data_IF_947370492836
#
_entry.id   IF_947370492836
#
_cell.length_a   1.000
_cell.length_b   1.000
_cell.length_c   1.000
_cell.angle_alpha   90.00
_cell.angle_beta   90.00
_cell.angle_gamma   90.00
#
_symmetry.space_group_name_H-M   'P 1'
#
loop_
_entity.id
_entity.type
_entity.pdbx_description
1 polymer ?
#
# COMPACT_ATOMS: atom_id res chain seq x y z
N UNK A 1 -37.77 19.06 -64.61
CA UNK A 1 -38.51 18.48 -63.94
C UNK A 1 -38.74 17.32 -63.91
N UNK A 2 -39.06 16.33 -64.68
CA UNK A 2 -38.75 14.86 -64.84
C UNK A 2 -37.66 14.00 -64.63
N UNK A 3 -36.79 14.99 -64.38
CA UNK A 3 -35.42 14.48 -64.41
C UNK A 3 -34.85 14.17 -62.40
N UNK A 4 -35.65 15.88 -61.93
CA UNK A 4 -35.21 15.15 -60.08
C UNK A 4 -36.60 14.48 -60.14
N UNK A 5 -37.98 14.55 -60.18
CA UNK A 5 -38.86 13.56 -59.81
C UNK A 5 -38.50 12.18 -59.92
N UNK A 6 -37.54 11.97 -61.37
CA UNK A 6 -36.70 9.80 -61.18
C UNK A 6 -36.11 9.63 -60.42
N UNK A 7 -35.40 10.75 -60.17
CA UNK A 7 -33.65 10.43 -59.34
C UNK A 7 -34.42 10.52 -57.65
N UNK A 8 -35.40 11.45 -57.58
CA UNK A 8 -35.46 11.36 -55.87
C UNK A 8 -36.41 10.05 -56.10
N UNK A 9 -37.56 9.22 -56.83
CA UNK A 9 -38.08 8.23 -56.62
C UNK A 9 -37.27 7.17 -56.11
N UNK A 10 -36.18 7.17 -57.53
CA UNK A 10 -35.17 6.28 -57.12
C UNK A 10 -34.39 6.27 -55.97
N UNK A 11 -33.86 7.07 -55.41
CA UNK A 11 -33.45 7.63 -54.09
C UNK A 11 -34.48 6.92 -52.72
N UNK A 12 -35.56 7.31 -53.09
CA UNK A 12 -36.87 6.73 -51.91
C UNK A 12 -36.70 4.88 -52.39
N UNK A 13 -37.23 4.59 -53.37
CA UNK A 13 -37.18 3.36 -53.37
C UNK A 13 -35.47 2.06 -53.16
N UNK A 14 -34.60 2.81 -52.99
CA UNK A 14 -33.28 2.51 -52.58
C UNK A 14 -32.97 2.73 -51.02
N UNK A 15 -33.66 3.44 -50.98
CA UNK A 15 -33.75 3.47 -49.27
C UNK A 15 -34.48 2.56 -48.51
N UNK A 16 -35.81 2.95 -48.87
CA UNK A 16 -37.06 1.65 -48.66
C UNK A 16 -36.13 -0.03 -48.71
N UNK A 17 -35.62 0.09 -50.19
CA UNK A 17 -35.08 -1.09 -50.08
C UNK A 17 -33.91 -2.00 -48.92
N UNK A 18 -33.28 -0.73 -48.75
CA UNK A 18 -32.22 -0.87 -47.65
C UNK A 18 -32.43 -0.34 -46.06
N UNK A 19 -33.59 -0.17 -45.76
CA UNK A 19 -34.52 0.00 -44.91
C UNK A 19 -35.25 -1.92 -44.77
N UNK A 20 -35.72 -2.01 -45.52
CA UNK A 20 -36.16 -3.38 -45.40
C UNK A 20 -34.84 -4.45 -45.32
N UNK A 21 -33.89 -4.28 -45.76
CA UNK A 21 -32.76 -4.83 -45.59
C UNK A 21 -32.02 -5.34 -44.15
N UNK A 22 -31.88 -3.56 -44.09
CA UNK A 22 -31.57 -3.74 -42.28
C UNK A 22 -32.51 -4.13 -40.90
N UNK A 23 -34.03 -3.88 -41.68
CA UNK A 23 -35.09 -4.26 -40.91
C UNK A 23 -34.71 -5.83 -40.56
N UNK A 24 -34.87 -6.80 -41.44
CA UNK A 24 -34.79 -8.10 -41.89
C UNK A 24 -33.39 -8.39 -40.90
N UNK A 25 -32.31 -7.88 -40.99
CA UNK A 25 -31.17 -7.98 -40.02
C UNK A 25 -31.15 -8.13 -39.04
N UNK A 26 -31.55 -7.18 -38.70
CA UNK A 26 -32.18 -6.50 -37.02
C UNK A 26 -32.99 -7.68 -36.58
N UNK A 27 -33.84 -7.88 -36.77
CA UNK A 27 -35.08 -8.88 -36.73
C UNK A 27 -34.40 -10.50 -36.52
N UNK A 28 -33.67 -10.88 -37.64
CA UNK A 28 -32.55 -12.08 -37.21
C UNK A 28 -31.44 -12.21 -36.18
N UNK A 29 -31.01 -10.84 -35.82
CA UNK A 29 -29.86 -10.34 -34.62
C UNK A 29 -30.57 -10.56 -33.38
N UNK A 30 -32.05 -9.67 -33.60
CA UNK A 30 -32.75 -10.13 -32.21
C UNK A 30 -33.76 -11.28 -31.52
N UNK A 31 -33.64 -12.38 -32.84
CA UNK A 31 -34.26 -13.46 -32.57
C UNK A 31 -32.90 -14.54 -32.03
N UNK A 32 -31.20 -13.78 -32.72
CA UNK A 32 -30.60 -14.87 -32.28
C UNK A 32 -29.86 -14.07 -30.98
N UNK A 33 -29.99 -13.05 -30.85
CA UNK A 33 -29.83 -12.64 -28.88
C UNK A 33 -30.77 -13.54 -28.22
N UNK A 34 -32.10 -13.03 -28.60
CA UNK A 34 -33.35 -14.12 -27.83
C UNK A 34 -32.68 -15.82 -27.59
N UNK A 35 -32.38 -16.10 -28.52
CA UNK A 35 -31.84 -17.54 -28.73
C UNK A 35 -30.56 -17.41 -27.76
N UNK A 36 -29.92 -16.87 -27.90
CA UNK A 36 -28.76 -17.01 -26.91
C UNK A 36 -29.10 -16.85 -25.71
N UNK A 37 -30.25 -15.42 -25.25
CA UNK A 37 -30.57 -15.54 -23.99
C UNK A 37 -31.17 -16.59 -23.51
N UNK A 38 -32.03 -17.15 -23.87
CA UNK A 38 -32.65 -18.84 -23.63
C UNK A 38 -31.50 -19.95 -24.07
N UNK A 39 -30.63 -19.95 -24.52
CA UNK A 39 -29.45 -21.09 -23.85
C UNK A 39 -28.67 -20.49 -23.26
N UNK A 40 -28.61 -19.19 -22.68
CA UNK A 40 -28.03 -18.81 -21.55
C UNK A 40 -28.39 -19.18 -20.11
N UNK A 41 -29.49 -19.05 -19.88
CA UNK A 41 -30.93 -19.43 -19.67
C UNK A 41 -30.96 -20.93 -19.01
N UNK A 42 -30.79 -21.59 -20.22
CA UNK A 42 -31.31 -23.10 -20.45
C UNK A 42 -29.87 -23.60 -19.51
N UNK A 43 -28.85 -22.80 -19.98
CA UNK A 43 -27.61 -23.12 -19.35
C UNK A 43 -27.60 -22.80 -17.93
N UNK A 44 -28.15 -21.82 -17.53
CA UNK A 44 -27.52 -21.44 -15.61
C UNK A 44 -28.29 -22.69 -15.10
N UNK A 45 -29.72 -22.66 -15.54
CA UNK A 45 -30.37 -23.86 -14.81
C UNK A 45 -30.19 -25.35 -14.59
N UNK A 46 -29.73 -25.73 -16.34
CA UNK A 46 -29.34 -26.68 -16.34
C UNK A 46 -28.10 -27.52 -15.67
N UNK A 47 -26.88 -26.09 -15.97
CA UNK A 47 -25.42 -26.64 -15.64
C UNK A 47 -24.96 -25.80 -14.53
N UNK A 48 -25.44 -24.50 -14.42
CA UNK A 48 -24.84 -23.71 -13.63
C UNK A 48 -25.10 -23.93 -12.04
N UNK A 49 -26.40 -23.56 -12.14
CA UNK A 49 -27.19 -24.04 -10.80
C UNK A 49 -26.53 -25.21 -9.83
N UNK A 50 -26.73 -26.71 -10.81
CA UNK A 50 -26.61 -27.83 -9.89
C UNK A 50 -24.90 -27.87 -10.00
N UNK A 51 -24.16 -27.05 -10.20
CA UNK A 51 -22.43 -27.33 -10.25
C UNK A 51 -22.68 -26.18 -8.72
N UNK A 52 -22.77 -25.24 -8.70
CA UNK A 52 -22.81 -24.79 -7.50
C UNK A 52 -23.71 -25.53 -6.40
N UNK A 53 -24.48 -25.59 -6.41
CA UNK A 53 -25.22 -26.76 -5.54
C UNK A 53 -24.50 -27.83 -5.13
N UNK A 54 -24.50 -28.94 -6.23
CA UNK A 54 -22.75 -29.86 -5.88
C UNK A 54 -21.67 -29.05 -5.59
N UNK A 55 -21.00 -28.43 -5.78
CA UNK A 55 -19.66 -27.45 -5.05
C UNK A 55 -19.79 -27.37 -3.68
N UNK A 56 -21.38 -27.02 -3.25
CA UNK A 56 -21.71 -26.66 -2.05
C UNK A 56 -21.75 -28.28 -1.02
N UNK A 57 -22.50 -29.12 -1.96
CA UNK A 57 -22.40 -30.61 -0.97
C UNK A 57 -21.47 -31.05 -0.64
N UNK A 58 -20.21 -30.97 -1.51
CA UNK A 58 -18.65 -31.58 -1.37
C UNK A 58 -18.35 -30.39 -0.22
N UNK A 59 -18.10 -29.19 -0.32
CA UNK A 59 -17.87 -28.29 0.83
C UNK A 59 -18.64 -29.04 2.44
N UNK A 60 -19.86 -29.26 2.24
CA UNK A 60 -20.53 -29.25 3.17
C UNK A 60 -20.29 -30.78 3.70
N UNK A 61 -19.94 -31.75 2.95
CA UNK A 61 -19.90 -32.96 3.76
C UNK A 61 -17.97 -33.30 3.87
N UNK A 62 -17.49 -32.34 3.38
CA UNK A 62 -15.69 -32.54 3.76
C UNK A 62 -15.81 -31.54 4.67
N UNK A 63 -16.34 -29.99 5.22
CA UNK A 63 -16.48 -29.62 6.65
C UNK A 63 -17.16 -30.55 7.81
N UNK A 64 -18.01 -31.22 7.29
CA UNK A 64 -18.78 -32.40 8.12
C UNK A 64 -17.65 -33.61 9.02
N UNK A 65 -16.90 -34.26 7.81
CA UNK A 65 -16.29 -35.14 7.60
C UNK A 65 -14.89 -34.59 8.50
N UNK A 66 -14.23 -33.16 8.32
CA UNK A 66 -13.31 -32.53 8.57
C UNK A 66 -13.68 -32.23 9.96
N UNK A 67 -15.00 -32.06 10.50
CA UNK A 67 -15.82 -31.54 12.09
C UNK A 67 -15.55 -32.77 13.06
N UNK A 68 -16.05 -33.73 12.31
CA UNK A 68 -16.02 -35.63 12.90
C UNK A 68 -14.39 -35.68 12.92
N UNK A 69 -13.75 -35.16 12.33
CA UNK A 69 -12.01 -35.81 12.74
C UNK A 69 -11.47 -34.36 13.37
N UNK A 70 -11.81 -33.47 13.49
CA UNK A 70 -11.68 -32.38 14.59
C UNK A 70 -11.61 -31.88 15.62
N UNK A 71 -13.64 -33.14 15.85
CA UNK A 71 -13.67 -33.17 17.27
C UNK A 71 -13.04 -34.06 17.98
N UNK A 72 -12.77 -34.96 16.98
CA UNK A 72 -11.76 -36.09 17.82
C UNK A 72 -10.12 -35.76 18.34
N UNK A 73 -10.13 -34.74 17.81
CA UNK A 73 -8.63 -33.58 17.92
C UNK A 73 -8.84 -32.32 18.14
N UNK A 74 -9.55 -32.29 19.37
CA UNK A 74 -10.09 -30.64 19.84
C UNK A 74 -8.87 -30.58 20.60
N UNK A 75 -7.98 -29.69 20.65
CA UNK A 75 -7.68 -28.80 21.69
C UNK A 75 -6.74 -27.58 20.92
N UNK A 76 -6.27 -27.43 20.22
CA UNK A 76 -5.00 -26.36 19.50
C UNK A 76 -5.28 -25.16 18.41
N UNK A 77 -6.15 -24.94 17.80
CA UNK A 77 -6.42 -24.30 16.62
C UNK A 77 -7.68 -23.56 16.17
N UNK A 78 -7.69 -22.38 17.24
CA UNK A 78 -9.20 -21.60 16.73
C UNK A 78 -9.28 -21.17 15.25
N UNK A 79 -7.75 -20.79 14.39
CA UNK A 79 -8.14 -20.54 12.90
C UNK A 79 -9.18 -21.31 12.01
N UNK A 80 -8.97 -22.57 12.05
CA UNK A 80 -9.60 -23.32 11.20
C UNK A 80 -10.86 -22.90 11.36
N UNK A 81 -11.80 -22.96 12.40
CA UNK A 81 -12.72 -22.53 12.62
C UNK A 81 -14.01 -20.95 12.09
N UNK A 82 -12.73 -20.32 11.95
CA UNK A 82 -13.05 -18.87 11.39
C UNK A 82 -12.84 -18.71 9.94
N UNK A 83 -12.13 -19.91 9.06
CA UNK A 83 -11.88 -19.86 7.61
C UNK A 83 -12.74 -20.15 7.17
N UNK A 84 -13.29 -21.41 7.61
CA UNK A 84 -14.43 -22.33 7.24
C UNK A 84 -15.80 -21.36 7.17
N UNK A 85 -15.87 -20.64 8.69
CA UNK A 85 -17.44 -19.57 8.78
C UNK A 85 -17.19 -18.43 8.00
N UNK A 86 -16.24 -18.24 7.23
CA UNK A 86 -15.61 -17.08 6.42
C UNK A 86 -15.59 -17.55 4.94
N UNK A 87 -15.66 -18.77 4.91
CA UNK A 87 -15.98 -18.90 3.28
C UNK A 87 -17.02 -19.62 3.50
N UNK A 88 -17.77 -19.83 4.06
CA UNK A 88 -19.43 -20.27 4.25
C UNK A 88 -20.19 -18.78 3.81
N UNK A 89 -20.00 -17.99 4.72
CA UNK A 89 -20.17 -16.15 4.67
C UNK A 89 -19.87 -15.98 3.17
N UNK A 90 -18.87 -15.71 2.51
CA UNK A 90 -18.17 -15.94 1.27
C UNK A 90 -19.40 -16.23 0.08
N UNK A 91 -19.41 -17.52 0.37
CA UNK A 91 -20.06 -18.78 -0.81
C UNK A 91 -21.94 -18.34 -0.73
N UNK A 92 -22.54 -17.32 0.89
CA UNK A 92 -23.46 -17.13 0.86
C UNK A 92 -24.03 -15.66 -0.06
N UNK A 93 -22.99 -15.03 0.58
CA UNK A 93 -23.13 -13.38 -0.67
C UNK A 93 -23.93 -13.65 -1.86
N UNK A 94 -21.89 -14.66 -2.16
CA UNK A 94 -22.22 -15.12 -4.02
C UNK A 94 -23.63 -15.53 -4.35
N UNK A 95 -24.07 -16.79 -3.35
CA UNK A 95 -26.01 -16.89 -3.23
C UNK A 95 -26.62 -15.73 -3.90
N UNK A 96 -26.25 -14.95 -2.72
CA UNK A 96 -27.27 -14.27 -2.88
C UNK A 96 -27.11 -12.94 -3.47
N UNK A 97 -26.02 -12.73 -4.37
CA UNK A 97 -25.84 -11.56 -5.22
C UNK A 97 -26.81 -12.57 -6.69
N UNK A 98 -26.05 -13.69 -6.63
CA UNK A 98 -26.87 -14.38 -8.48
C UNK A 98 -28.16 -14.62 -8.24
N UNK A 99 -28.97 -14.64 -6.87
CA UNK A 99 -30.34 -14.59 -6.42
C UNK A 99 -31.17 -13.02 -6.87
N UNK A 100 -30.02 -12.32 -6.66
CA UNK A 100 -30.34 -10.29 -6.51
C UNK A 100 -30.28 -10.36 -8.06
N UNK A 101 -29.44 -11.12 -9.13
CA UNK A 101 -29.25 -10.67 -10.47
C UNK A 101 -30.28 -11.44 -11.19
N UNK A 102 -30.68 -13.03 -10.64
CA UNK A 102 -31.99 -13.34 -10.98
C UNK A 102 -33.06 -12.96 -10.50
N UNK A 103 -33.27 -11.93 -9.32
CA UNK A 103 -34.38 -11.28 -9.58
C UNK A 103 -34.60 -9.96 -10.47
N UNK A 104 -33.90 -9.62 -10.88
CA UNK A 104 -33.88 -8.47 -12.36
C UNK A 104 -33.63 -8.62 -13.45
N UNK A 105 -33.20 -10.26 -13.48
CA UNK A 105 -33.52 -10.22 -15.43
C UNK A 105 -34.93 -10.91 -15.33
N UNK A 106 -35.63 -10.82 -14.77
CA UNK A 106 -37.58 -10.82 -15.41
C UNK A 106 -37.70 -9.13 -15.86
N UNK A 107 -37.42 -8.39 -14.58
CA UNK A 107 -37.21 -6.74 -15.35
C UNK A 107 -36.68 -6.68 -16.58
N UNK A 108 -35.36 -7.13 -16.94
CA UNK A 108 -34.81 -6.88 -18.00
C UNK A 108 -35.77 -7.34 -19.36
N UNK A 109 -35.91 -8.53 -19.00
CA UNK A 109 -36.73 -9.14 -19.68
C UNK A 109 -38.29 -8.43 -19.97
N UNK A 110 -38.66 -7.77 -19.41
CA UNK A 110 -40.13 -6.92 -19.18
C UNK A 110 -39.62 -6.23 -19.68
N UNK A 111 -38.74 -5.31 -19.71
CA UNK A 111 -38.09 -3.95 -20.79
C UNK A 111 -37.72 -4.41 -21.63
N UNK A 112 -37.06 -5.24 -22.07
CA UNK A 112 -37.10 -5.74 -23.19
C UNK A 112 -38.12 -6.16 -24.07
N UNK A 113 -39.06 -6.73 -23.61
CA UNK A 113 -40.43 -6.52 -24.29
C UNK A 113 -41.09 -6.00 -24.64
N UNK A 114 -40.93 -5.01 -23.16
CA UNK A 114 -42.05 -3.66 -23.69
C UNK A 114 -41.01 -2.30 -24.90
N UNK A 115 -39.82 -2.70 -24.85
CA UNK A 115 -39.34 -2.06 -26.03
C UNK A 115 -39.90 -2.61 -27.55
N UNK A 116 -39.41 -4.23 -27.34
CA UNK A 116 -39.84 -4.76 -28.43
C UNK A 116 -41.21 -4.30 -29.24
N UNK A 117 -42.43 -4.56 -27.92
CA UNK A 117 -43.88 -4.05 -27.77
C UNK A 117 -44.03 -2.36 -28.24
N UNK A 118 -43.46 -1.46 -27.56
CA UNK A 118 -43.51 -0.43 -28.07
C UNK A 118 -42.70 0.03 -29.84
N UNK A 119 -41.79 -0.71 -30.19
CA UNK A 119 -41.22 -0.98 -31.28
C UNK A 119 -42.20 -1.31 -32.63
N UNK A 120 -43.05 -2.17 -31.98
CA UNK A 120 -43.96 -2.81 -32.95
C UNK A 120 -45.10 -1.99 -33.13
N UNK A 121 -45.26 -0.90 -31.97
CA UNK A 121 -46.51 0.04 -32.22
C UNK A 121 -45.53 1.76 -32.73
N UNK A 122 -44.35 2.08 -32.77
CA UNK A 122 -43.54 3.16 -33.80
C UNK A 122 -43.63 2.55 -35.11
N UNK A 123 -43.66 1.23 -35.58
CA UNK A 123 -43.85 0.85 -36.88
C UNK A 123 -45.16 0.99 -37.73
N UNK A 124 -46.24 1.86 -36.57
CA UNK A 124 -47.61 2.39 -37.21
C UNK A 124 -47.30 3.36 -37.08
N UNK A 125 -46.93 4.20 -36.50
CA UNK A 125 -47.14 5.32 -36.50
C UNK A 125 -45.52 6.41 -36.34
N UNK A 126 -45.20 6.88 -37.62
CA UNK A 126 -43.66 6.92 -38.08
C UNK A 126 -43.60 8.56 -37.77
N UNK A 127 -42.90 9.07 -36.50
CA UNK A 127 -41.84 10.77 -36.59
C UNK A 127 -40.71 10.62 -37.76
N UNK A 128 -40.31 10.68 -38.28
CA UNK A 128 -39.11 10.50 -39.05
C UNK A 128 -37.69 10.92 -37.96
N UNK A 129 -38.15 11.93 -36.90
CA UNK A 129 -37.40 13.01 -36.01
C UNK A 129 -36.91 11.88 -35.20
N UNK A 130 -37.43 11.22 -34.57
CA UNK A 130 -37.24 9.93 -33.72
C UNK A 130 -36.13 8.95 -34.44
N UNK A 131 -35.90 8.48 -35.53
CA UNK A 131 -35.46 7.81 -36.44
C UNK A 131 -34.09 8.51 -36.39
N UNK A 132 -34.05 9.87 -36.59
CA UNK A 132 -32.76 10.97 -36.62
C UNK A 132 -32.18 10.32 -35.25
N UNK A 133 -32.60 10.71 -34.18
CA UNK A 133 -32.23 10.79 -32.63
C UNK A 133 -31.25 9.43 -32.02
N UNK A 134 -31.73 8.42 -32.73
CA UNK A 134 -31.32 7.02 -32.27
C UNK A 134 -30.52 6.65 -33.17
N UNK A 135 -30.08 7.09 -35.10
CA UNK A 135 -29.29 6.62 -35.84
C UNK A 135 -28.25 8.10 -35.27
N UNK A 136 -28.61 9.07 -34.38
CA UNK A 136 -27.26 9.44 -33.71
C UNK A 136 -26.42 9.08 -32.72
N UNK A 137 -26.69 7.93 -32.58
CA UNK A 137 -26.38 6.79 -31.06
C UNK A 137 -24.71 6.60 -31.86
N UNK A 138 -23.22 6.72 -31.52
CA UNK A 138 -21.83 6.43 -31.85
C UNK A 138 -21.92 5.15 -30.64
N UNK A 139 -22.23 3.88 -31.92
CA UNK A 139 -21.90 2.81 -31.27
C UNK A 139 -20.47 2.52 -30.87
N UNK A 140 -19.29 3.28 -31.31
CA UNK A 140 -17.65 3.36 -30.73
C UNK A 140 -17.94 3.79 -29.45
N UNK A 141 -18.42 4.92 -28.82
CA UNK A 141 -18.38 5.27 -28.00
C UNK A 141 -19.32 4.65 -26.51
N UNK A 142 -20.32 4.25 -27.28
CA UNK A 142 -21.05 3.51 -26.03
C UNK A 142 -20.04 1.50 -26.03
N UNK A 143 -19.21 1.32 -27.12
CA UNK A 143 -18.75 0.35 -26.84
C UNK A 143 -17.19 0.73 -26.17
N UNK A 144 -17.14 1.44 -26.06
CA UNK A 144 -15.60 2.41 -25.33
C UNK A 144 -15.71 2.33 -23.88
N UNK A 145 -17.34 2.84 -23.37
CA UNK A 145 -17.94 2.96 -22.43
C UNK A 145 -17.88 1.12 -21.64
N UNK A 146 -18.41 0.19 -22.43
CA UNK A 146 -18.51 -1.04 -21.61
C UNK A 146 -17.16 -1.63 -21.63
N UNK A 147 -15.97 -1.27 -22.14
CA UNK A 147 -14.47 -1.70 -22.34
C UNK A 147 -13.66 -1.03 -21.22
N UNK A 148 -14.00 0.26 -20.55
CA UNK A 148 -13.69 1.53 -19.65
C UNK A 148 -14.20 2.31 -19.22
N UNK A 149 -15.52 1.31 -18.37
CA UNK A 149 -16.43 1.42 -17.51
C UNK A 149 -15.69 2.64 -16.22
N UNK A 150 -14.43 3.04 -16.11
CA UNK A 150 -14.42 3.84 -15.05
C UNK A 150 -12.83 4.05 -16.13
N UNK A 151 -12.93 5.52 -16.71
CA UNK A 151 -11.73 6.15 -17.29
C UNK A 151 -11.17 6.70 -16.07
N UNK A 152 -9.78 6.25 -15.22
CA UNK A 152 -9.37 7.01 -14.48
C UNK A 152 -8.37 8.28 -14.63
N UNK A 153 -8.87 9.00 -14.72
CA UNK A 153 -8.39 10.23 -14.89
C UNK A 153 -7.39 10.28 -13.60
N UNK A 154 -6.36 10.16 -13.28
CA UNK A 154 -5.46 10.22 -11.64
C UNK A 154 -4.27 11.87 -12.24
N UNK A 155 -4.54 12.32 -11.78
CA UNK A 155 -3.77 13.78 -11.24
C UNK A 155 -3.00 13.58 -10.63
N UNK A 156 -1.35 13.30 -10.88
CA UNK A 156 -0.59 12.71 -10.08
C UNK A 156 -0.18 14.27 -9.69
N UNK A 157 0.03 15.03 -8.44
CA UNK A 157 0.33 15.93 -7.82
C UNK A 157 1.72 16.36 -7.60
N UNK A 158 2.46 14.81 -7.58
CA UNK A 158 3.84 14.80 -6.79
C UNK A 158 4.37 13.37 -7.86
N UNK A 159 4.80 13.58 -9.23
CA UNK A 159 4.99 12.03 -9.85
C UNK A 159 6.66 12.10 -9.58
N UNK A 160 6.99 11.01 -9.47
CA UNK A 160 8.07 10.67 -9.18
C UNK A 160 8.23 9.11 -10.00
N UNK A 161 9.47 9.31 -10.85
CA UNK A 161 9.77 8.82 -12.15
C UNK A 161 9.76 6.97 -12.15
N UNK A 162 10.16 6.55 -10.75
CA UNK A 162 10.56 5.15 -10.96
C UNK A 162 10.41 4.70 -9.56
N UNK A 163 9.98 3.63 -9.42
CA UNK A 163 10.20 2.67 -8.07
C UNK A 163 11.75 2.63 -7.22
N UNK A 164 12.75 2.82 -7.58
CA UNK A 164 13.74 3.37 -6.98
C UNK A 164 13.75 4.61 -5.92
N UNK A 165 13.25 5.53 -6.92
CA UNK A 165 13.60 6.64 -6.39
C UNK A 165 12.46 6.76 -5.56
N UNK A 166 10.94 6.23 -5.75
CA UNK A 166 10.05 6.16 -4.38
C UNK A 166 10.61 5.57 -3.41
N UNK A 167 10.93 4.48 -3.22
CA UNK A 167 12.11 3.79 -2.20
C UNK A 167 13.20 4.32 -1.48
N UNK A 168 13.54 5.38 -2.38
CA UNK A 168 14.92 6.48 -1.43
C UNK A 168 15.06 6.46 -0.51
N UNK A 169 13.89 7.02 0.29
CA UNK A 169 13.22 7.40 1.62
C UNK A 169 13.24 6.47 2.53
N UNK A 170 13.25 5.35 2.23
CA UNK A 170 12.72 4.20 3.04
C UNK A 170 14.24 3.59 3.14
N UNK A 171 15.27 3.21 2.26
CA UNK A 171 16.57 2.58 2.20
C UNK A 171 17.66 3.60 2.00
N UNK A 172 17.73 4.99 2.44
CA UNK A 172 18.52 5.72 2.81
C UNK A 172 18.09 5.76 4.40
N UNK A 173 17.11 5.97 4.72
CA UNK A 173 17.08 5.88 6.28
C UNK A 173 17.38 4.89 6.92
N UNK A 174 17.07 3.28 6.32
CA UNK A 174 17.65 2.05 6.65
C UNK A 174 19.17 2.05 6.92
N UNK A 175 20.02 2.61 6.01
CA UNK A 175 21.25 2.81 5.98
C UNK A 175 21.90 3.58 6.42
N UNK A 176 21.62 4.64 7.12
CA UNK A 176 21.76 5.72 8.06
C UNK A 176 21.73 4.92 9.82
N UNK A 177 21.20 4.02 9.76
CA UNK A 177 21.23 3.42 11.15
C UNK A 177 21.70 2.25 10.75
N UNK A 178 21.62 1.51 10.36
CA UNK A 178 22.73 0.16 9.99
C UNK A 178 23.97 0.58 10.51
N UNK A 179 24.17 1.49 8.91
CA UNK A 179 25.88 2.43 8.82
C UNK A 179 26.24 2.79 10.66
N UNK A 180 25.36 3.56 11.53
CA UNK A 180 25.83 4.01 12.96
C UNK A 180 25.37 2.59 13.85
N UNK A 181 24.71 1.36 14.11
CA UNK A 181 25.14 0.38 14.38
C UNK A 181 26.38 -0.40 14.21
N UNK A 182 27.01 -0.95 12.80
CA UNK A 182 28.10 -0.82 12.32
C UNK A 182 29.26 0.00 13.14
N UNK A 183 29.05 1.22 13.26
CA UNK A 183 29.98 2.15 13.48
C UNK A 183 29.97 1.69 15.21
N UNK A 184 29.05 2.03 15.86
CA UNK A 184 29.27 1.05 17.37
C UNK A 184 30.10 0.34 17.77
N UNK A 185 29.83 -0.50 16.57
CA UNK A 185 30.54 -1.93 16.28
C UNK A 185 31.58 -2.27 16.23
N UNK A 186 32.01 -1.30 15.08
CA UNK A 186 33.73 -1.85 14.68
C UNK A 186 34.42 -0.40 16.52
N UNK A 187 33.99 0.55 16.55
CA UNK A 187 34.55 1.58 17.56
C UNK A 187 34.31 1.12 18.08
N UNK A 188 34.98 1.60 19.72
CA UNK A 188 34.82 1.19 20.68
C UNK A 188 34.36 2.68 21.77
N UNK A 189 33.25 2.32 22.42
CA UNK A 189 32.24 3.86 23.17
C UNK A 189 32.95 4.45 23.86
N UNK A 190 33.59 3.56 24.96
CA UNK A 190 34.72 3.32 26.13
C UNK A 190 36.15 4.60 25.59
N UNK A 191 36.30 5.23 26.40
CA UNK A 191 37.41 6.35 26.39
C UNK A 191 38.43 5.72 28.11
N UNK A 192 39.44 5.26 27.66
CA UNK A 192 40.72 4.94 28.14
C UNK A 192 41.86 6.00 28.46
N UNK A 193 42.27 6.68 29.46
CA UNK A 193 43.12 7.69 30.19
C UNK A 193 42.73 9.27 30.50
N UNK A 194 41.09 8.91 31.24
CA UNK A 194 40.81 10.42 31.20
C UNK A 194 41.86 10.36 32.43
N UNK A 195 41.95 12.44 32.12
CA UNK A 195 42.82 13.39 33.20
C UNK A 195 41.75 13.54 34.23
N UNK A 196 42.56 13.82 35.36
CA UNK A 196 41.86 13.82 36.51
C UNK A 196 40.92 15.77 36.53
N UNK A 197 39.63 15.42 36.78
CA UNK A 197 38.56 16.70 36.86
C UNK A 197 37.82 16.71 35.67
N UNK A 198 38.32 15.59 35.13
CA UNK A 198 36.47 15.52 33.95
C UNK A 198 35.65 15.20 33.78
N UNK A 199 34.44 16.03 33.99
CA UNK A 199 33.15 15.68 33.90
C UNK A 199 32.44 14.49 33.46
N UNK A 200 31.62 13.95 33.71
CA UNK A 200 31.12 12.45 32.57
C UNK A 200 30.50 13.28 31.49
N UNK A 201 30.02 14.43 31.41
CA UNK A 201 29.32 14.97 30.60
C UNK A 201 30.44 15.50 29.62
N UNK A 202 31.68 15.85 29.48
CA UNK A 202 32.89 16.38 28.94
C UNK A 202 33.24 15.01 27.69
N UNK A 203 33.66 13.79 28.53
CA UNK A 203 33.44 12.47 28.20
C UNK A 203 32.58 12.06 27.42
N UNK A 204 31.06 12.22 27.35
CA UNK A 204 30.35 11.42 26.47
C UNK A 204 29.90 12.56 25.24
N UNK A 205 30.13 14.35 25.48
CA UNK A 205 30.01 14.66 24.39
C UNK A 205 31.41 14.74 23.57
N UNK A 206 32.86 14.18 24.07
CA UNK A 206 33.83 14.70 23.23
C UNK A 206 34.06 13.22 22.25
N UNK A 207 33.42 12.12 22.87
CA UNK A 207 33.34 11.12 21.99
C UNK A 207 32.35 10.55 21.19
N UNK A 208 30.99 11.44 21.91
CA UNK A 208 29.62 11.51 21.06
C UNK A 208 29.87 12.15 19.66
N UNK A 209 30.99 12.98 19.43
CA UNK A 209 31.29 14.41 18.62
C UNK A 209 32.35 13.20 17.51
N UNK A 210 32.87 12.41 17.89
CA UNK A 210 34.02 11.62 17.04
C UNK A 210 32.74 10.24 15.93
N UNK A 211 31.90 9.86 16.92
CA UNK A 211 31.14 9.29 16.24
C UNK A 211 30.17 10.23 15.26
N UNK A 212 29.73 11.47 15.66
CA UNK A 212 29.09 12.16 15.20
C UNK A 212 29.46 12.43 13.80
N UNK A 213 30.78 13.05 13.81
CA UNK A 213 31.37 13.45 12.39
C UNK A 213 31.88 12.30 11.80
N UNK A 214 32.07 10.93 11.94
CA UNK A 214 32.01 10.45 10.81
C UNK A 214 30.27 9.43 10.45
N UNK A 215 29.35 9.11 11.27
CA UNK A 215 27.88 9.46 11.12
C UNK A 215 27.17 10.97 9.75
N UNK A 216 28.28 11.63 9.89
CA UNK A 216 27.57 12.86 8.99
C UNK A 216 28.82 12.61 7.65
N UNK A 217 29.99 12.21 7.79
CA UNK A 217 30.46 11.62 6.23
C UNK A 217 30.03 10.61 5.85
N UNK A 218 29.77 9.67 6.60
CA UNK A 218 29.03 8.82 5.98
C UNK A 218 27.56 8.70 5.58
N UNK A 219 26.82 9.63 5.72
CA UNK A 219 25.38 10.44 5.19
C UNK A 219 25.97 10.88 3.90
N UNK A 220 26.31 11.75 4.50
CA UNK A 220 27.11 12.42 2.80
C UNK A 220 27.04 11.71 2.12
N UNK A 221 28.15 10.88 2.22
CA UNK A 221 28.34 9.33 1.27
C UNK A 221 27.30 8.48 0.53
N UNK A 222 26.70 8.85 1.59
CA UNK A 222 25.00 8.12 1.39
C UNK A 222 24.26 8.71 0.00
N UNK A 223 23.49 9.68 0.52
CA UNK A 223 23.08 11.04 0.22
C UNK A 223 23.56 11.63 -1.10
N UNK A 224 24.57 11.47 -1.22
CA UNK A 224 25.33 11.84 -2.59
C UNK A 224 25.69 10.91 -3.18
N UNK A 225 25.85 9.91 -3.02
CA UNK A 225 25.65 8.23 -3.64
C UNK A 225 24.35 7.90 -4.46
N UNK A 226 23.28 7.73 -3.74
CA UNK A 226 22.07 7.94 -4.06
C UNK A 226 21.73 8.68 -5.44
N UNK A 227 21.93 9.82 -5.19
CA UNK A 227 21.53 11.12 -6.39
C UNK A 227 23.11 10.98 -7.37
N UNK A 228 24.19 10.89 -7.04
CA UNK A 228 25.05 10.99 -8.19
C UNK A 228 25.02 9.58 -8.93
N UNK A 229 25.73 8.49 -8.22
CA UNK A 229 25.87 6.87 -8.49
C UNK A 229 24.36 6.37 -9.05
N UNK A 230 23.56 6.00 -8.04
CA UNK A 230 21.97 5.40 -7.92
C UNK A 230 21.49 6.15 -9.46
N UNK A 231 21.65 7.38 -9.24
CA UNK A 231 20.83 9.06 -9.95
C UNK A 231 18.96 8.88 -9.57
N UNK A 232 19.32 8.53 -8.49
CA UNK A 232 18.20 8.43 -7.68
C UNK A 232 17.18 9.90 -7.72
N UNK A 233 15.92 10.10 -7.99
CA UNK A 233 15.29 11.03 -8.38
C UNK A 233 14.90 12.04 -6.76
N UNK A 234 15.04 13.66 -6.93
CA UNK A 234 14.71 13.89 -5.76
C UNK A 234 14.07 15.21 -6.01
N UNK A 235 13.06 16.10 -5.60
CA UNK A 235 12.32 17.00 -6.17
C UNK A 235 13.06 17.63 -5.84
N UNK A 236 13.96 17.53 -4.75
CA UNK A 236 14.62 19.13 -4.04
C UNK A 236 16.26 18.08 -3.43
N UNK A 237 17.17 18.14 -4.36
CA UNK A 237 18.37 17.22 -3.85
C UNK A 237 18.86 17.91 -2.62
N UNK A 238 18.75 19.05 -2.58
CA UNK A 238 19.65 20.03 -1.63
C UNK A 238 19.07 19.27 -0.11
N UNK A 239 17.31 19.79 -0.04
CA UNK A 239 16.92 19.08 1.61
C UNK A 239 17.10 17.46 1.28
N UNK A 240 17.24 16.33 0.32
CA UNK A 240 17.40 15.04 0.46
C UNK A 240 18.60 14.71 1.20
N UNK A 241 19.55 15.74 0.53
CA UNK A 241 21.43 15.80 1.51
C UNK A 241 20.85 16.03 3.06
N UNK A 242 20.32 17.46 3.09
CA UNK A 242 20.26 17.57 4.66
C UNK A 242 19.58 17.27 5.42
N UNK A 243 18.57 16.83 5.19
CA UNK A 243 17.67 15.63 5.95
C UNK A 243 18.25 14.64 6.51
N UNK A 244 18.95 13.87 5.15
CA UNK A 244 19.70 12.72 5.31
C UNK A 244 20.52 13.51 6.92
N UNK A 245 21.74 14.13 6.43
CA UNK A 245 22.68 14.50 7.55
C UNK A 245 21.84 14.71 8.81
N UNK A 246 20.77 15.32 8.90
CA UNK A 246 19.72 15.63 10.20
C UNK A 246 19.64 14.66 10.47
N UNK A 247 18.69 13.62 10.15
CA UNK A 247 18.88 11.85 10.25
C UNK A 247 19.78 11.37 11.03
N UNK A 248 20.63 10.92 10.44
CA UNK A 248 22.20 10.54 10.63
C UNK A 248 22.46 10.89 12.12
N UNK A 249 22.21 12.53 12.22
CA UNK A 249 23.31 13.17 13.43
C UNK A 249 22.15 12.76 14.95
N UNK A 250 20.49 12.46 14.32
CA UNK A 250 19.58 11.73 15.38
C UNK A 250 19.81 10.30 15.60
N UNK A 251 20.10 9.60 14.75
CA UNK A 251 20.32 8.17 14.49
C UNK A 251 21.53 7.92 15.79
N UNK A 252 22.12 8.57 15.14
CA UNK A 252 24.00 8.19 15.66
C UNK A 252 23.64 8.94 17.19
N UNK A 253 23.16 9.79 17.52
CA UNK A 253 22.84 10.17 19.03
C UNK A 253 22.08 9.06 19.72
N UNK A 254 21.05 8.49 19.33
CA UNK A 254 20.47 7.48 19.70
C UNK A 254 21.02 6.06 20.09
N UNK A 255 21.53 5.88 19.22
CA UNK A 255 22.20 4.65 18.68
C UNK A 255 23.81 4.50 19.55
N UNK A 256 24.59 6.02 19.81
CA UNK A 256 25.70 6.11 20.37
C UNK A 256 24.98 6.32 22.54
N UNK A 257 23.91 6.78 22.82
CA UNK A 257 23.70 7.12 24.22
C UNK A 257 23.33 5.22 24.32
N UNK A 258 22.81 4.22 23.66
CA UNK A 258 21.88 2.96 24.54
C UNK A 258 23.31 1.99 24.48
N UNK A 259 24.48 2.30 23.43
CA UNK A 259 25.55 1.51 23.87
C UNK A 259 26.59 2.52 24.56
N UNK A 260 26.80 3.80 24.85
CA UNK A 260 27.60 4.07 26.26
C UNK A 260 26.78 4.21 27.38
N UNK A 261 26.06 3.84 27.28
CA UNK A 261 24.82 3.96 28.82
C UNK A 261 24.73 2.04 28.89
N UNK A 262 24.10 1.22 28.34
CA UNK A 262 24.21 -0.12 28.80
C UNK A 262 25.60 -1.16 27.99
N UNK A 263 26.06 -0.63 26.99
CA UNK A 263 26.92 -1.24 26.74
C UNK A 263 26.83 -2.50 25.59
N UNK A 264 27.34 -3.66 25.86
CA UNK A 264 26.64 -4.37 24.73
C UNK A 264 25.57 -4.90 24.67
N UNK A 265 24.80 -4.75 25.95
CA UNK A 265 22.92 -4.52 25.86
C UNK A 265 22.40 -3.69 24.96
N UNK A 266 23.14 -2.64 25.08
CA UNK A 266 22.75 -1.27 24.07
C UNK A 266 22.58 -1.41 22.54
N UNK A 267 23.66 -2.59 22.08
CA UNK A 267 24.04 -2.52 20.76
C UNK A 267 22.63 -3.48 20.25
N UNK A 268 22.64 -4.72 21.46
CA UNK A 268 20.98 -5.43 21.01
C UNK A 268 19.82 -4.92 20.87
N UNK A 269 19.54 -3.69 21.68
CA UNK A 269 18.68 -2.60 21.90
C UNK A 269 18.59 -2.41 20.76
N UNK A 270 19.65 -1.53 20.18
CA UNK A 270 19.76 -0.61 19.02
C UNK A 270 19.28 -1.42 17.94
N UNK A 271 19.26 -2.69 17.67
CA UNK A 271 19.49 -3.88 16.49
C UNK A 271 17.70 -4.36 16.99
N UNK A 272 17.12 -4.59 18.10
CA UNK A 272 15.99 -5.13 18.57
C UNK A 272 15.36 -3.75 17.71
N UNK A 273 14.93 -2.44 18.09
CA UNK A 273 14.78 -0.82 17.67
C UNK A 273 14.63 -1.02 16.38
N UNK A 274 15.66 -1.47 15.49
CA UNK A 274 15.89 -1.20 14.37
C UNK A 274 14.62 -2.25 13.46
N UNK A 275 14.52 -3.45 13.72
CA UNK A 275 13.71 -4.92 13.66
C UNK A 275 12.08 -4.27 13.42
N UNK A 276 12.17 -3.56 15.02
CA UNK A 276 10.57 -3.30 14.87
C UNK A 276 10.36 -2.13 14.12
N UNK A 277 11.79 -0.80 13.85
CA UNK A 277 11.22 0.05 13.42
C UNK A 277 10.80 -0.19 11.68
N UNK A 278 11.69 -1.18 11.03
CA UNK A 278 11.49 -1.74 10.08
C UNK A 278 10.18 -2.43 9.42
N UNK A 279 9.89 -2.99 9.93
CA UNK A 279 8.15 -3.64 9.98
C UNK A 279 7.08 -2.40 10.19
N UNK A 280 7.51 -2.12 10.99
CA UNK A 280 6.32 -0.66 12.09
C UNK A 280 6.22 0.73 11.52
N UNK A 281 7.12 1.20 10.55
CA UNK A 281 7.58 2.74 10.14
C UNK A 281 6.64 3.32 9.02
N UNK A 282 5.45 2.07 8.46
CA UNK A 282 4.61 2.25 7.33
C UNK A 282 5.86 3.07 5.36
N UNK A 283 7.25 1.96 5.84
CA UNK A 283 8.29 2.27 4.79
C UNK A 283 8.03 2.25 3.41
N UNK A 284 7.46 0.62 3.53
CA UNK A 284 7.03 0.09 2.26
C UNK A 284 5.64 -0.01 1.76
N UNK A 285 4.92 -0.18 2.59
CA UNK A 285 3.51 -0.20 2.64
C UNK A 285 2.85 0.45 3.57
N UNK A 286 1.46 0.91 3.09
CA UNK A 286 0.54 2.17 4.12
C UNK A 286 1.09 1.26 5.44
N UNK A 287 0.47 1.83 6.82
CA UNK A 287 0.55 1.19 8.14
C UNK A 287 -0.85 0.30 8.62
N UNK A 288 -1.98 1.12 7.84
CA UNK A 288 -3.05 0.58 7.86
C UNK A 288 -3.12 -0.85 7.46
N UNK A 289 -2.50 -1.36 6.95
CA UNK A 289 -2.54 -2.83 6.25
C UNK A 289 -1.64 -3.83 6.86
N UNK A 290 -0.84 -3.26 8.13
CA UNK A 290 0.06 -4.45 8.63
C UNK A 290 -0.73 -4.76 10.09
N UNK A 291 -0.35 -5.92 10.99
CA UNK A 291 -1.22 -6.33 12.15
C UNK A 291 -1.23 -5.10 13.54
N UNK A 292 -2.32 -5.10 13.89
CA UNK A 292 -2.58 -4.22 14.71
C UNK A 292 -1.34 -3.81 15.36
N UNK A 293 -0.61 -4.68 16.44
CA UNK A 293 0.88 -4.66 16.99
C UNK A 293 1.52 -3.21 16.83
N UNK A 294 1.70 -3.20 15.18
CA UNK A 294 2.41 -2.04 14.20
C UNK A 294 1.90 -1.04 14.21
N UNK A 295 0.52 -1.45 14.25
CA UNK A 295 0.00 -0.10 14.16
C UNK A 295 -0.26 1.24 15.37
N UNK A 296 -0.37 0.42 16.15
CA UNK A 296 -0.30 0.93 17.59
C UNK A 296 0.84 0.89 18.19
N UNK A 297 2.37 0.47 17.91
CA UNK A 297 3.78 1.07 17.60
C UNK A 297 4.42 2.11 16.69
N UNK A 298 3.13 1.79 16.05
CA UNK A 298 3.99 2.86 14.85
C UNK A 298 4.43 4.65 14.87
N UNK A 299 2.89 5.59 15.96
CA UNK A 299 3.54 6.28 16.04
C UNK A 299 4.94 6.87 16.78
N UNK A 300 5.35 5.77 17.70
CA UNK A 300 6.58 5.83 18.16
C UNK A 300 7.71 5.07 17.89
N UNK A 301 7.69 5.64 16.46
CA UNK A 301 9.16 5.01 16.06
C UNK A 301 9.64 6.12 14.95
N UNK A 302 11.03 6.41 15.67
CA UNK A 302 11.79 7.58 14.76
C UNK A 302 12.07 7.13 13.31
N UNK A 303 11.55 6.52 12.74
CA UNK A 303 11.71 5.96 11.36
C UNK A 303 10.83 6.25 10.89
N UNK A 304 9.40 6.25 11.50
CA UNK A 304 8.35 7.06 10.55
C UNK A 304 8.68 8.03 10.31
N UNK A 305 9.21 9.38 10.78
CA UNK A 305 9.14 10.37 10.83
C UNK A 305 10.16 10.56 10.08
N UNK A 306 11.60 9.75 9.96
CA UNK A 306 12.25 9.73 9.38
C UNK A 306 12.33 9.48 7.80
N UNK A 307 11.49 8.79 7.59
CA UNK A 307 11.27 8.44 6.14
C UNK A 307 10.04 9.25 5.57
N UNK A 308 9.06 10.06 6.23
CA UNK A 308 8.32 10.89 6.33
C UNK A 308 9.18 11.82 5.66
N UNK A 309 9.78 12.62 6.42
CA UNK A 309 10.73 13.53 5.87
C UNK A 309 11.94 13.87 5.36
N UNK A 310 11.44 12.27 4.69
CA UNK A 310 12.63 11.75 3.46
C UNK A 310 12.01 11.92 2.44
N UNK A 311 10.73 11.20 2.61
CA UNK A 311 9.51 11.60 1.41
C UNK A 311 9.55 12.71 0.80
N UNK A 312 9.33 14.04 2.05
CA UNK A 312 9.37 15.49 1.03
C UNK A 312 10.09 16.07 0.60
N UNK A 313 11.28 15.41 0.74
CA UNK A 313 12.56 15.61 -0.13
C UNK A 313 12.30 15.45 -1.96
N UNK A 314 12.05 13.78 -2.04
CA UNK A 314 11.58 12.97 -3.08
C UNK A 314 10.42 13.66 -3.69
N UNK A 315 9.55 12.97 -3.02
CA UNK A 315 8.34 13.74 -3.83
C UNK A 315 7.46 15.11 -3.91
N UNK A 316 7.86 15.89 -3.25
CA UNK A 316 7.50 17.94 -3.02
C UNK A 316 7.28 17.80 -1.57
N UNK A 317 7.70 18.90 -1.53
CA UNK A 317 7.92 19.50 0.02
C UNK A 317 6.35 20.01 0.44
N UNK A 318 5.80 19.61 1.85
CA UNK A 318 4.51 19.95 2.13
C UNK A 318 5.29 20.43 3.53
N UNK A 319 5.56 22.13 3.97
CA UNK A 319 6.35 22.41 4.84
C UNK A 319 5.49 21.82 6.31
N UNK A 320 4.18 21.59 6.29
CA UNK A 320 3.93 21.28 7.43
C UNK A 320 4.06 19.79 8.14
N UNK A 321 4.09 19.46 6.89
CA UNK A 321 4.78 17.90 7.25
C UNK A 321 6.46 17.68 7.92
N UNK A 322 6.80 18.48 7.02
CA UNK A 322 8.63 18.82 7.49
C UNK A 322 8.55 19.27 8.67
N UNK A 323 7.86 20.22 8.94
CA UNK A 323 7.76 20.93 10.70
C UNK A 323 7.63 19.76 11.36
N UNK A 324 6.58 19.17 11.51
CA UNK A 324 6.08 18.11 12.19
C UNK A 324 7.23 16.78 12.43
N UNK A 325 7.73 16.37 11.52
CA UNK A 325 8.45 15.17 11.43
C UNK A 325 9.51 15.67 12.16
N UNK A 326 10.58 17.14 11.75
CA UNK A 326 11.38 17.39 12.32
C UNK A 326 10.74 18.21 13.77
N UNK A 327 10.35 18.61 14.39
CA UNK A 327 10.16 18.48 15.97
C UNK A 327 9.69 17.45 16.89
N UNK A 328 9.39 16.26 15.80
CA UNK A 328 9.46 14.98 16.48
C UNK A 328 10.64 14.34 16.83
N UNK A 329 11.51 14.51 16.12
CA UNK A 329 12.55 14.07 15.70
C UNK A 329 13.91 14.52 16.92
N UNK A 330 13.54 16.11 16.71
CA UNK A 330 13.96 17.02 17.69
C UNK A 330 13.23 16.53 19.28
N UNK A 331 12.37 15.71 19.35
CA UNK A 331 11.95 15.56 20.88
C UNK A 331 12.81 14.48 21.47
N UNK A 332 13.03 13.45 19.71
CA UNK A 332 14.02 11.93 20.11
C UNK A 332 15.36 12.81 20.93
N UNK A 333 15.32 13.81 20.27
CA UNK A 333 16.88 14.44 20.22
C UNK A 333 17.23 14.28 21.91
N UNK A 334 15.99 15.44 22.61
CA UNK A 334 15.77 15.86 23.56
C UNK A 334 15.78 14.44 24.80
N UNK A 335 14.69 13.52 24.95
CA UNK A 335 14.72 12.43 25.66
C UNK A 335 16.11 11.81 25.42
N UNK A 336 17.09 11.47 24.53
CA UNK A 336 18.16 10.69 24.25
C UNK A 336 19.04 11.47 24.95
N UNK A 337 19.35 12.76 24.92
CA UNK A 337 20.22 13.72 25.55
C UNK A 337 19.69 13.91 27.27
N UNK A 338 18.62 13.55 27.95
CA UNK A 338 18.45 13.62 29.18
C UNK A 338 18.60 12.22 29.44
N UNK A 339 18.24 11.06 29.06
CA UNK A 339 19.18 9.65 28.86
C UNK A 339 19.83 9.62 29.44
N UNK A 340 20.98 9.88 27.88
CA UNK A 340 22.92 9.81 27.67
C UNK A 340 23.31 10.97 29.06
N UNK A 341 23.05 12.03 29.38
CA UNK A 341 23.47 13.18 30.41
C UNK A 341 23.41 12.62 32.03
N UNK A 342 21.69 12.22 31.57
CA UNK A 342 21.49 11.76 33.19
C UNK A 342 21.85 10.63 33.57
N UNK A 343 21.76 9.12 32.88
CA UNK A 343 21.76 7.71 33.54
C UNK A 343 23.45 7.43 33.33
N UNK A 344 23.99 8.20 32.35
CA UNK A 344 25.48 8.25 32.15
C UNK A 344 26.37 8.68 33.79
N UNK A 345 26.02 9.80 34.34
CA UNK A 345 26.53 9.66 35.35
C UNK A 345 26.21 8.87 36.82
N UNK A 346 25.18 8.28 36.35
CA UNK A 346 24.53 7.07 37.55
C UNK A 346 25.34 5.91 37.03
N UNK A 347 25.54 5.42 35.84
CA UNK A 347 25.85 4.11 35.61
C UNK A 347 27.65 4.17 35.87
N UNK A 348 28.21 5.23 35.44
CA UNK A 348 29.84 5.63 35.67
C UNK A 348 29.97 4.93 36.95
N UNK A 349 29.40 5.43 38.21
CA UNK A 349 29.42 5.74 38.82
C UNK A 349 28.90 3.87 39.78
N UNK A 350 28.70 3.59 39.42
CA UNK A 350 28.16 1.87 39.70
C UNK A 350 29.00 1.13 38.74
N UNK A 351 29.65 1.73 37.50
CA UNK A 351 30.43 0.96 37.00
C UNK A 351 32.23 1.24 37.79
N UNK A 352 32.30 2.16 38.22
CA UNK A 352 33.27 2.66 38.72
C UNK A 352 33.83 1.70 40.03
N UNK A 353 32.69 1.50 40.55
CA UNK A 353 32.55 0.73 42.20
C UNK A 353 33.03 -0.67 41.61
N UNK A 354 32.17 -1.24 41.01
CA UNK A 354 32.20 -2.55 40.71
C UNK A 354 33.36 -3.09 39.89
N UNK A 355 34.44 -2.23 38.74
CA UNK A 355 35.34 -1.85 38.54
C UNK A 355 36.29 -1.72 39.87
N UNK A 356 36.40 -1.13 40.40
CA UNK A 356 37.03 -1.26 41.82
C UNK A 356 36.89 -2.21 42.31
N UNK A 357 35.83 -3.13 42.70
CA UNK A 357 35.80 -4.06 43.49
C UNK A 357 36.35 -5.22 42.48
N UNK A 358 36.32 -5.30 41.42
CA UNK A 358 36.98 -6.75 40.88
C UNK A 358 38.09 -6.42 40.87
N UNK A 359 38.58 -4.96 41.30
CA UNK A 359 40.69 -4.90 40.92
C UNK A 359 40.70 -4.87 41.95
N UNK A 360 40.40 -4.17 43.35
CA UNK A 360 40.54 -5.17 45.17
C UNK A 360 40.62 -6.44 45.06
N UNK A 361 39.94 -7.35 44.54
CA UNK A 361 39.21 -8.62 44.08
C UNK A 361 40.53 -9.32 43.39
N UNK A 362 41.34 -8.76 42.52
CA UNK A 362 42.67 -9.45 41.78
C UNK A 362 42.17 -10.12 40.38
N UNK A 363 40.87 -10.15 40.01
CA UNK A 363 40.23 -11.00 39.05
C UNK A 363 40.28 -10.23 37.45
N UNK A 364 41.03 -8.88 38.02
CA UNK A 364 41.53 -8.26 36.62
C UNK A 364 42.69 -7.48 37.10
N UNK A 365 43.72 -7.65 35.87
CA UNK A 365 44.76 -7.00 36.60
C UNK A 365 44.94 -5.28 35.76
#
# INVERSE_FOLDING_TARGET
MSTLLSNTIQVIETAETSAEATLSDFTKLSAQVTKTLEQINGNFDAKILPAIQTALSIVKKEADHAGAILQSAISDFPAVDKVLVDAAKGLKVAVNEAEIVRSHLPEAESKLTNVTNRIAEFEKEASLQDLINLLTIDFAKESEFFAEPVKLVENVLYPIPNYGSAMSPFFTTLSLWVGGILLVSLLTVQVHGLQEGMKSYHVYFGRYLTFLTIALLQSLVVTVGDLLLLKAYAADPIKFVLFGLFISAVFMLMIYTFVSVFGNVGKAMAVVLLVLQLAGSGGTFPIQVTPPFFQAIYPYLPFTYAISLMREAVGGSVQDIVIRDFTILLIYVAITLILGVGLKGFVNRITAKSVEKAKSGHLIH
#
